data_IF_383543560717
#
_entry.id   IF_383543560717
#
_cell.length_a   1.000
_cell.length_b   1.000
_cell.length_c   1.000
_cell.angle_alpha   90.00
_cell.angle_beta   90.00
_cell.angle_gamma   90.00
#
_symmetry.space_group_name_H-M   'P 1'
#
loop_
_entity.id
_entity.type
_entity.pdbx_description
1 polymer ?
#
# COMPACT_ATOMS: atom_id res chain seq x y z
N UNK A 1 -38.23 -15.65 -45.81
CA UNK A 1 -39.41 -14.80 -44.88
C UNK A 1 -38.63 -14.15 -43.49
N UNK A 2 -37.68 -12.86 -43.70
CA UNK A 2 -37.63 -11.84 -42.84
C UNK A 2 -38.68 -11.16 -42.20
N UNK A 3 -38.87 -11.53 -40.76
CA UNK A 3 -40.20 -10.49 -40.08
C UNK A 3 -39.31 -9.59 -39.41
N UNK A 4 -39.51 -8.45 -40.21
CA UNK A 4 -38.79 -6.80 -39.55
C UNK A 4 -40.03 -6.54 -38.01
N UNK A 5 -38.95 -6.73 -37.24
CA UNK A 5 -39.39 -6.24 -35.98
C UNK A 5 -39.48 -4.92 -35.97
N UNK A 6 -40.64 -4.32 -35.20
CA UNK A 6 -41.19 -2.90 -34.96
C UNK A 6 -40.00 -2.35 -34.06
N UNK A 7 -39.66 -1.10 -34.35
CA UNK A 7 -38.84 -0.21 -33.08
C UNK A 7 -39.30 -0.54 -31.69
N UNK A 8 -40.44 -0.67 -31.60
CA UNK A 8 -41.41 -0.54 -30.91
C UNK A 8 -41.59 -2.10 -29.69
N UNK A 9 -41.22 -2.87 -30.81
CA UNK A 9 -40.88 -4.59 -30.31
C UNK A 9 -39.58 -4.65 -30.02
N UNK A 10 -38.46 -4.18 -30.52
CA UNK A 10 -37.17 -4.33 -30.33
C UNK A 10 -37.27 -3.55 -28.68
N UNK A 11 -37.13 -2.21 -28.98
CA UNK A 11 -37.20 -1.76 -27.35
C UNK A 11 -38.06 -2.02 -26.41
N UNK A 12 -38.92 -2.76 -26.36
CA UNK A 12 -39.66 -3.90 -25.19
C UNK A 12 -38.92 -5.17 -24.57
N UNK A 13 -38.15 -5.74 -25.96
CA UNK A 13 -37.38 -6.68 -25.95
C UNK A 13 -35.97 -6.40 -24.91
N UNK A 14 -35.63 -5.19 -25.74
CA UNK A 14 -34.06 -4.54 -25.41
C UNK A 14 -34.58 -4.80 -23.54
N UNK A 15 -35.59 -3.71 -23.09
CA UNK A 15 -35.93 -3.40 -21.87
C UNK A 15 -36.46 -4.58 -21.29
N UNK A 16 -36.66 -5.52 -21.49
CA UNK A 16 -37.04 -6.89 -20.68
C UNK A 16 -35.33 -7.56 -20.69
N UNK A 17 -34.88 -7.54 -21.35
CA UNK A 17 -33.14 -7.81 -21.39
C UNK A 17 -32.29 -7.04 -20.37
N UNK A 18 -32.60 -5.84 -20.35
CA UNK A 18 -32.19 -5.07 -19.31
C UNK A 18 -32.45 -5.34 -18.15
N UNK A 19 -34.09 -5.68 -17.91
CA UNK A 19 -34.37 -5.76 -16.31
C UNK A 19 -33.88 -6.98 -15.28
N UNK A 20 -33.44 -7.87 -15.87
CA UNK A 20 -32.76 -9.44 -15.50
C UNK A 20 -31.36 -9.22 -14.82
N UNK A 21 -30.83 -8.41 -15.33
CA UNK A 21 -29.44 -8.14 -14.11
C UNK A 21 -29.40 -7.02 -13.52
N UNK A 22 -29.81 -7.40 -12.21
CA UNK A 22 -29.73 -6.46 -11.25
C UNK A 22 -28.36 -6.03 -11.17
N UNK A 23 -27.90 -5.12 -11.61
CA UNK A 23 -26.76 -4.21 -11.38
C UNK A 23 -26.12 -3.88 -9.86
N UNK A 24 -26.79 -4.22 -9.04
CA UNK A 24 -27.00 -4.16 -7.62
C UNK A 24 -26.19 -5.59 -6.97
N UNK A 25 -25.90 -6.51 -7.72
CA UNK A 25 -24.98 -7.33 -8.05
C UNK A 25 -23.27 -7.23 -7.55
N UNK A 26 -23.42 -6.35 -9.07
CA UNK A 26 -21.95 -5.88 -8.56
C UNK A 26 -21.44 -5.10 -7.81
N UNK A 27 -22.04 -4.30 -6.89
CA UNK A 27 -21.63 -3.35 -6.07
C UNK A 27 -22.16 -4.00 -4.72
N UNK A 28 -22.18 -5.12 -4.01
CA UNK A 28 -22.23 -5.52 -3.02
C UNK A 28 -21.08 -4.90 -1.99
N UNK A 29 -20.59 -3.89 -1.50
CA UNK A 29 -19.45 -3.42 -0.37
C UNK A 29 -19.74 -4.40 0.49
N UNK A 30 -18.73 -5.38 0.38
CA UNK A 30 -18.62 -6.75 1.67
C UNK A 30 -17.89 -6.11 2.78
N UNK A 31 -18.75 -6.01 3.75
CA UNK A 31 -18.83 -4.82 4.90
C UNK A 31 -17.85 -5.58 5.69
N UNK A 32 -17.06 -7.04 5.23
CA UNK A 32 -15.77 -7.57 5.76
C UNK A 32 -14.83 -6.73 5.50
N UNK A 33 -14.55 -5.92 4.09
CA UNK A 33 -13.64 -4.82 3.87
C UNK A 33 -13.55 -4.10 4.59
N UNK A 34 -11.97 -3.92 5.44
CA UNK A 34 -11.37 -2.80 6.24
C UNK A 34 -11.28 -1.66 5.56
N UNK A 35 -11.72 -1.39 3.91
CA UNK A 35 -11.42 -0.02 3.38
C UNK A 35 -12.86 0.47 3.75
N UNK A 36 -13.49 0.48 5.12
CA UNK A 36 -14.49 1.04 5.43
C UNK A 36 -14.46 2.25 5.35
N UNK A 37 -15.35 3.31 4.49
CA UNK A 37 -15.77 4.84 4.22
C UNK A 37 -14.62 5.19 6.00
N UNK A 38 -13.95 5.97 5.65
CA UNK A 38 -12.70 6.52 6.57
C UNK A 38 -14.26 7.80 6.85
N UNK A 39 -14.63 7.69 7.78
CA UNK A 39 -15.62 8.88 8.10
C UNK A 39 -15.13 9.92 7.94
N UNK A 40 -15.36 11.15 7.60
CA UNK A 40 -14.52 12.63 7.33
C UNK A 40 -14.28 12.77 8.98
N UNK A 41 -12.63 13.20 9.35
CA UNK A 41 -12.21 13.46 10.51
C UNK A 41 -12.94 14.01 10.85
N UNK A 42 -13.94 13.80 12.06
CA UNK A 42 -14.12 15.23 12.89
C UNK A 42 -13.42 15.89 13.54
N UNK A 43 -13.25 17.15 13.34
CA UNK A 43 -12.41 18.55 14.04
C UNK A 43 -12.24 17.67 15.63
N UNK A 44 -11.11 17.56 15.93
CA UNK A 44 -10.28 17.21 17.34
C UNK A 44 -9.88 15.92 17.23
N UNK A 45 -10.00 14.86 16.25
CA UNK A 45 -9.05 13.44 17.05
C UNK A 45 -8.31 13.27 16.59
N UNK A 46 -7.19 12.56 17.22
CA UNK A 46 -5.57 12.33 16.71
C UNK A 46 -6.18 10.88 15.97
N UNK A 47 -5.99 10.81 14.38
CA UNK A 47 -5.47 9.81 13.70
C UNK A 47 -4.17 9.00 13.64
N UNK A 48 -4.39 7.95 14.34
CA UNK A 48 -3.36 6.90 14.00
C UNK A 48 -3.83 5.86 13.64
N UNK A 49 -4.65 5.41 12.39
CA UNK A 49 -5.18 4.05 12.10
C UNK A 49 -4.89 3.75 10.57
N UNK A 50 -4.22 5.27 10.20
CA UNK A 50 -3.57 5.21 8.43
C UNK A 50 -2.77 4.83 8.33
N UNK A 51 -1.42 5.07 9.12
CA UNK A 51 -0.32 5.16 8.82
C UNK A 51 0.55 6.07 8.06
N UNK A 52 -0.54 7.49 8.10
CA UNK A 52 -0.13 8.29 7.63
C UNK A 52 1.36 9.24 8.36
N UNK A 53 1.79 9.86 7.43
CA UNK A 53 3.02 10.94 7.78
C UNK A 53 2.24 12.12 8.70
N UNK A 54 2.49 12.20 9.83
CA UNK A 54 1.86 13.28 11.24
C UNK A 54 2.58 14.78 10.95
N UNK A 55 3.81 14.71 9.98
CA UNK A 55 4.80 15.69 9.60
C UNK A 55 4.14 16.32 8.97
N UNK A 56 2.92 16.13 7.86
CA UNK A 56 2.99 16.10 6.45
C UNK A 56 3.71 16.40 5.63
N UNK A 57 3.64 17.14 4.73
CA UNK A 57 4.96 16.99 3.26
C UNK A 57 5.37 17.91 3.95
N UNK A 58 6.56 18.16 3.14
CA UNK A 58 7.65 19.36 3.32
C UNK A 58 7.53 20.81 2.70
N UNK A 59 7.82 21.72 3.55
CA UNK A 59 7.85 23.28 2.64
C UNK A 59 8.18 23.39 0.81
N UNK A 60 8.71 22.60 0.79
CA UNK A 60 9.19 22.70 -0.87
C UNK A 60 8.16 22.11 -1.41
N UNK A 61 7.79 20.57 -0.88
CA UNK A 61 6.52 19.84 -1.96
C UNK A 61 5.39 21.13 -1.32
N UNK A 62 5.06 21.29 -1.12
CA UNK A 62 3.75 22.54 -0.27
C UNK A 62 4.18 23.57 -1.23
N UNK A 63 5.12 24.24 -1.45
CA UNK A 63 5.50 25.52 -2.42
C UNK A 63 5.24 25.00 -3.85
N UNK A 64 6.14 23.75 -4.19
CA UNK A 64 5.48 23.03 -5.50
C UNK A 64 4.19 22.81 -5.99
N UNK A 65 2.98 22.39 -5.10
CA UNK A 65 2.06 22.39 -5.53
C UNK A 65 1.23 23.50 -5.83
N UNK A 66 1.72 25.42 -4.75
CA UNK A 66 1.25 26.36 -5.14
C UNK A 66 1.80 26.71 -6.43
N UNK A 67 3.33 26.65 -6.23
CA UNK A 67 3.58 26.97 -7.94
C UNK A 67 2.60 26.24 -8.89
N UNK A 68 2.19 25.29 -8.75
CA UNK A 68 1.70 24.16 -10.16
C UNK A 68 0.45 24.59 -10.31
N UNK A 69 -0.50 25.55 -9.66
CA UNK A 69 -1.61 25.73 -9.65
C UNK A 69 -2.20 26.22 -10.53
N UNK A 70 -0.82 26.91 -11.28
CA UNK A 70 -1.34 28.18 -12.64
C UNK A 70 -1.47 26.87 -14.22
N UNK A 71 -0.87 25.61 -13.78
CA UNK A 71 -0.84 24.55 -14.87
C UNK A 71 -2.19 23.40 -14.51
N UNK A 72 -3.16 23.47 -13.64
CA UNK A 72 -4.27 22.86 -13.36
C UNK A 72 -5.51 22.97 -14.48
N UNK A 73 -5.30 23.70 -15.61
CA UNK A 73 -6.37 24.01 -16.99
C UNK A 73 -5.44 22.92 -17.51
N UNK A 74 -4.24 22.29 -17.42
CA UNK A 74 -3.44 21.40 -18.69
C UNK A 74 -3.33 19.87 -18.12
N UNK A 75 -3.29 18.78 -19.57
CA UNK A 75 -2.94 17.56 -18.54
C UNK A 75 -1.13 17.80 -18.66
N UNK A 76 -1.17 17.29 -17.52
CA UNK A 76 0.10 17.48 -16.73
C UNK A 76 1.89 16.13 -17.31
N UNK A 77 1.27 16.31 -18.55
CA UNK A 77 2.19 15.07 -19.07
C UNK A 77 4.21 15.45 -18.99
N UNK A 78 4.17 17.12 -19.16
CA UNK A 78 5.72 17.52 -18.90
C UNK A 78 6.22 17.09 -17.28
N UNK A 79 4.88 17.27 -16.30
CA UNK A 79 5.32 16.82 -14.88
C UNK A 79 6.13 15.60 -14.74
N UNK A 80 4.83 14.61 -15.53
CA UNK A 80 4.49 13.42 -15.04
C UNK A 80 6.38 12.84 -15.91
N UNK A 81 6.72 12.95 -17.21
CA UNK A 81 8.21 12.88 -17.77
C UNK A 81 9.50 13.53 -16.50
N UNK A 82 9.36 14.67 -16.08
CA UNK A 82 10.35 14.93 -15.08
C UNK A 82 9.74 14.12 -14.33
N UNK A 83 8.82 13.49 -13.28
CA UNK A 83 8.80 12.46 -12.03
C UNK A 83 9.37 11.44 -12.54
N UNK A 84 9.47 10.76 -14.03
CA UNK A 84 9.53 9.41 -14.04
C UNK A 84 11.24 9.31 -14.41
N UNK A 85 11.79 10.76 -14.62
CA UNK A 85 13.23 10.71 -14.86
C UNK A 85 14.14 11.31 -13.18
N UNK A 86 13.39 12.24 -12.92
CA UNK A 86 13.35 12.04 -11.30
C UNK A 86 14.10 10.45 -10.64
N UNK A 87 12.85 9.77 -10.52
CA UNK A 87 12.59 8.27 -10.16
C UNK A 87 13.78 7.43 -11.01
N UNK A 88 14.13 7.59 -12.04
CA UNK A 88 14.65 6.67 -12.64
C UNK A 88 16.07 6.99 -12.40
N UNK A 89 16.87 8.16 -11.89
CA UNK A 89 18.01 8.71 -11.82
C UNK A 89 18.08 8.22 -10.53
N UNK A 90 17.33 8.56 -9.04
CA UNK A 90 17.53 7.87 -7.82
C UNK A 90 17.56 6.86 -7.58
N UNK A 91 16.84 5.85 -8.97
CA UNK A 91 17.42 4.37 -8.81
C UNK A 91 18.15 3.69 -9.20
N UNK A 92 18.85 4.58 -10.41
CA UNK A 92 20.02 4.14 -11.22
C UNK A 92 19.40 3.36 -12.50
N UNK A 93 18.03 3.47 -12.69
CA UNK A 93 17.24 3.19 -13.84
C UNK A 93 17.01 4.29 -15.30
N UNK A 94 16.24 3.77 -15.90
CA UNK A 94 15.67 4.62 -16.96
C UNK A 94 14.67 5.18 -16.58
N UNK A 95 13.31 6.05 -17.49
CA UNK A 95 12.82 6.49 -17.19
C UNK A 95 11.57 5.37 -17.93
N UNK A 96 11.49 4.44 -18.69
CA UNK A 96 11.16 3.58 -18.87
C UNK A 96 11.14 1.95 -18.01
N UNK A 97 11.57 2.02 -17.13
CA UNK A 97 11.47 1.22 -16.02
C UNK A 97 10.57 1.78 -14.78
N UNK A 98 9.65 3.02 -15.07
CA UNK A 98 8.97 3.59 -14.25
C UNK A 98 7.79 3.96 -14.57
N UNK A 99 6.24 3.39 -13.87
CA UNK A 99 5.13 3.36 -14.02
C UNK A 99 4.81 4.37 -12.79
N UNK A 100 4.71 5.63 -13.35
CA UNK A 100 3.81 6.36 -12.04
C UNK A 100 1.96 5.81 -12.19
N UNK A 101 1.41 5.76 -10.84
CA UNK A 101 0.17 5.63 -10.32
C UNK A 101 -0.25 6.44 -9.70
N UNK A 102 -1.88 6.85 -9.28
CA UNK A 102 -2.61 7.00 -8.34
C UNK A 102 -2.51 6.50 -7.36
N UNK A 103 -1.42 6.63 -6.24
CA UNK A 103 -0.64 5.74 -5.10
C UNK A 103 -0.62 4.53 -5.62
N UNK A 104 0.18 3.92 -4.76
CA UNK A 104 0.35 2.26 -4.56
C UNK A 104 -1.35 1.33 -4.54
N UNK A 105 -2.34 1.78 -4.41
CA UNK A 105 -2.91 0.97 -4.78
C UNK A 105 -3.70 1.09 -5.96
N UNK A 106 -3.68 1.66 -6.90
CA UNK A 106 -4.08 1.77 -8.07
C UNK A 106 -2.88 0.70 -8.94
N UNK A 107 -1.36 0.77 -8.65
CA UNK A 107 -0.24 -0.38 -8.85
C UNK A 107 -0.70 -1.76 -8.16
N UNK A 108 -1.20 -1.55 -7.16
CA UNK A 108 -1.82 -3.12 -6.49
C UNK A 108 -2.69 -3.94 -7.87
N UNK A 109 -3.54 -3.04 -8.18
CA UNK A 109 -4.86 -2.99 -8.68
C UNK A 109 -4.35 -3.66 -10.34
N UNK A 110 -3.50 -2.69 -10.73
CA UNK A 110 -2.99 -3.18 -12.69
C UNK A 110 -1.56 -4.58 -11.86
N UNK A 111 -1.14 -4.46 -11.40
CA UNK A 111 -0.38 -5.67 -11.13
C UNK A 111 -1.14 -6.82 -11.17
N UNK A 112 -2.45 -7.22 -9.86
CA UNK A 112 -3.62 -8.13 -9.84
C UNK A 112 -4.08 -8.26 -11.49
N UNK A 113 -4.38 -7.26 -12.09
CA UNK A 113 -5.03 -7.18 -13.73
C UNK A 113 -4.41 -8.06 -14.80
N UNK A 114 -3.44 -7.34 -14.70
CA UNK A 114 -2.14 -7.45 -15.59
C UNK A 114 -1.78 -9.25 -15.50
N UNK A 115 -1.57 -9.69 -14.28
CA UNK A 115 -1.32 -11.13 -13.64
C UNK A 115 -2.38 -12.14 -14.05
N UNK A 116 -3.63 -11.52 -13.42
CA UNK A 116 -4.56 -12.19 -12.95
C UNK A 116 -5.54 -12.74 -14.06
N UNK A 117 -5.51 -11.96 -14.80
CA UNK A 117 -6.65 -12.17 -15.57
C UNK A 117 -7.09 -13.35 -16.97
N UNK A 118 -7.71 -13.81 -16.60
CA UNK A 118 -8.11 -15.82 -16.96
C UNK A 118 -7.97 -16.64 -15.42
N UNK A 119 -7.97 -15.59 -14.66
CA UNK A 119 -7.91 -16.58 -13.29
C UNK A 119 -6.48 -17.10 -13.07
N UNK A 120 -6.67 -18.69 -12.01
CA UNK A 120 -5.22 -18.70 -11.53
C UNK A 120 -4.80 -18.70 -10.12
N UNK A 121 -3.70 -19.01 -9.61
CA UNK A 121 -3.15 -18.53 -8.21
C UNK A 121 -2.47 -16.76 -8.23
N UNK A 122 -2.57 -16.60 -7.22
CA UNK A 122 -2.05 -15.57 -6.48
C UNK A 122 -1.13 -16.27 -5.20
N UNK A 123 0.20 -16.34 -5.07
CA UNK A 123 0.70 -16.50 -3.84
C UNK A 123 1.63 -15.60 -2.99
N UNK A 124 0.88 -15.60 -1.81
CA UNK A 124 1.33 -14.63 -0.83
C UNK A 124 0.88 -15.14 0.63
N UNK A 125 1.78 -14.79 1.58
CA UNK A 125 1.46 -15.16 3.19
C UNK A 125 0.52 -13.97 3.65
N UNK A 126 -0.18 -14.45 4.37
CA UNK A 126 -1.29 -13.81 5.40
C UNK A 126 -1.00 -13.78 7.11
N UNK A 127 -1.01 -13.10 7.89
CA UNK A 127 -1.45 -11.43 7.50
C UNK A 127 -0.47 -10.76 6.57
N UNK A 128 -1.51 -10.22 5.81
CA UNK A 128 -0.17 -9.36 5.11
C UNK A 128 -1.42 -8.14 4.44
N UNK A 129 -0.54 -6.66 3.82
CA UNK A 129 -1.56 -6.20 2.96
C UNK A 129 -2.24 -6.58 1.69
N UNK A 130 -3.05 -6.96 1.65
CA UNK A 130 -4.32 -8.09 1.12
C UNK A 130 -4.96 -7.30 -0.43
N UNK A 131 -4.99 -6.26 -0.39
CA UNK A 131 -5.87 -5.42 -1.61
C UNK A 131 -5.28 -5.92 -3.03
N UNK A 132 -4.33 -6.16 -3.33
CA UNK A 132 -3.97 -6.85 -4.51
C UNK A 132 -4.50 -8.26 -4.60
N UNK A 133 -4.40 -9.26 -3.94
CA UNK A 133 -5.21 -10.54 -3.57
C UNK A 133 -6.47 -10.24 -4.09
N UNK A 134 -7.38 -9.85 -3.02
CA UNK A 134 -8.76 -9.23 -2.96
C UNK A 134 -9.23 -8.79 -4.16
N UNK A 135 -8.35 -7.63 -4.93
CA UNK A 135 -9.15 -7.33 -5.93
C UNK A 135 -8.44 -8.42 -7.31
N UNK A 136 -7.54 -9.33 -7.45
CA UNK A 136 -7.39 -10.40 -8.17
C UNK A 136 -8.27 -11.72 -8.17
N UNK A 137 -9.27 -11.85 -6.88
CA UNK A 137 -9.98 -12.93 -6.68
C UNK A 137 -11.04 -12.57 -7.52
N UNK A 138 -11.58 -11.17 -7.28
CA UNK A 138 -12.97 -10.38 -8.39
C UNK A 138 -12.41 -10.70 -9.92
N UNK A 139 -11.37 -11.31 -10.24
CA UNK A 139 -11.03 -11.23 -11.73
C UNK A 139 -10.79 -13.21 -11.72
N UNK A 140 -11.55 -13.68 -10.59
CA UNK A 140 -11.56 -15.34 -10.79
C UNK A 140 -10.27 -15.67 -10.61
N UNK A 141 -8.59 -14.69 -9.84
CA UNK A 141 -7.86 -15.87 -9.34
C UNK A 141 -8.04 -16.20 -8.00
N UNK A 142 -7.50 -17.49 -7.56
CA UNK A 142 -7.48 -17.79 -6.22
C UNK A 142 -6.24 -17.58 -5.45
N UNK A 143 -6.34 -17.11 -4.05
CA UNK A 143 -4.93 -16.83 -3.13
C UNK A 143 -4.54 -17.93 -2.63
N UNK A 144 -3.54 -18.49 -2.86
CA UNK A 144 -2.85 -19.93 -2.33
C UNK A 144 -1.68 -18.93 -1.60
N UNK A 145 -2.12 -19.33 0.21
CA UNK A 145 -1.83 -18.46 0.92
C UNK A 145 -0.90 -19.09 2.28
N UNK A 146 0.18 -19.00 2.46
CA UNK A 146 1.03 -19.44 3.71
C UNK A 146 0.74 -18.80 4.96
N UNK A 147 0.26 -19.24 6.27
CA UNK A 147 0.69 -18.21 7.22
C UNK A 147 2.43 -17.48 7.63
N UNK A 148 2.11 -16.32 8.39
CA UNK A 148 3.56 -16.21 9.00
C UNK A 148 3.89 -17.16 10.18
N UNK A 149 4.68 -17.19 10.48
CA UNK A 149 5.50 -17.84 11.44
C UNK A 149 4.84 -17.32 13.18
N UNK A 150 4.82 -18.13 14.21
CA UNK A 150 4.52 -17.69 14.97
C UNK A 150 5.12 -16.29 15.72
N UNK A 151 6.22 -15.88 15.26
CA UNK A 151 6.89 -14.67 15.24
C UNK A 151 6.28 -13.38 14.31
N UNK A 152 5.56 -14.22 13.50
CA UNK A 152 5.06 -13.21 12.30
C UNK A 152 6.15 -12.68 11.85
N UNK A 153 6.71 -13.70 11.15
CA UNK A 153 8.19 -13.96 9.83
C UNK A 153 7.62 -14.56 9.17
N UNK A 154 8.00 -14.19 7.64
CA UNK A 154 7.43 -14.65 6.63
C UNK A 154 8.05 -16.01 6.17
N UNK A 155 7.77 -16.75 5.91
CA UNK A 155 8.09 -17.96 5.74
C UNK A 155 8.16 -18.45 4.35
N UNK A 156 9.61 -17.71 3.79
CA UNK A 156 9.55 -17.92 2.83
C UNK A 156 10.22 -19.46 2.16
N UNK A 157 9.82 -20.49 2.55
CA UNK A 157 10.18 -21.92 2.26
C UNK A 157 8.80 -22.09 2.15
N UNK A 158 7.73 -22.17 3.07
CA UNK A 158 6.69 -22.74 3.26
C UNK A 158 5.85 -21.78 1.20
N UNK A 159 6.63 -20.55 1.61
CA UNK A 159 5.35 -19.53 0.59
C UNK A 159 6.25 -20.17 -0.86
N UNK A 160 7.68 -20.68 -0.78
CA UNK A 160 8.23 -21.05 -2.21
C UNK A 160 7.72 -22.67 -2.18
N UNK A 161 7.03 -23.82 -1.26
CA UNK A 161 6.10 -24.57 -1.46
C UNK A 161 4.61 -24.73 -2.21
N UNK A 162 4.17 -23.18 -2.18
CA UNK A 162 2.76 -23.34 -3.06
C UNK A 162 3.03 -22.42 -4.69
N UNK A 163 4.84 -22.15 -5.06
CA UNK A 163 4.64 -22.10 -6.60
C UNK A 163 4.71 -22.97 -7.11
N UNK A 164 3.51 -23.04 -8.34
CA UNK A 164 3.66 -24.02 -9.01
C UNK A 164 3.35 -23.58 -10.49
N UNK A 165 2.94 -24.36 -11.22
CA UNK A 165 2.23 -23.97 -13.18
C UNK A 165 1.14 -23.06 -12.69
N UNK A 166 0.57 -22.98 -11.53
CA UNK A 166 -0.94 -22.25 -11.86
C UNK A 166 -0.55 -20.86 -11.37
N UNK A 167 0.52 -20.66 -10.53
CA UNK A 167 0.80 -19.40 -10.08
C UNK A 167 1.75 -18.20 -10.83
N UNK A 168 0.28 -17.28 -11.34
CA UNK A 168 0.21 -16.55 -11.67
C UNK A 168 0.94 -14.58 -11.26
N UNK A 169 0.98 -14.64 -9.71
CA UNK A 169 1.87 -13.48 -9.51
C UNK A 169 1.86 -14.44 -7.71
N UNK A 170 3.31 -13.51 -7.58
CA UNK A 170 4.01 -13.93 -6.20
C UNK A 170 3.61 -12.86 -5.44
N UNK A 171 3.58 -12.53 -4.76
CA UNK A 171 3.35 -11.14 -3.92
C UNK A 171 3.75 -11.16 -2.24
N UNK A 172 4.77 -9.87 -2.09
CA UNK A 172 5.53 -10.34 -0.60
C UNK A 172 5.72 -8.95 -0.07
N UNK A 173 4.91 -8.68 0.91
CA UNK A 173 5.06 -6.77 1.64
C UNK A 173 6.44 -6.71 2.13
N UNK A 174 7.09 -5.56 1.95
CA UNK A 174 8.45 -5.89 2.97
C UNK A 174 8.82 -4.45 2.83
N UNK A 175 8.61 -4.25 4.31
CA UNK A 175 8.11 -3.87 5.63
C UNK A 175 6.87 -4.65 5.67
N UNK A 176 7.00 -5.61 6.20
CA UNK A 176 4.93 -6.18 6.30
C UNK A 176 4.01 -5.23 6.93
N UNK A 177 3.06 -5.11 6.24
CA UNK A 177 1.68 -4.77 6.73
C UNK A 177 0.55 -5.78 7.20
N UNK A 178 -0.13 -5.65 8.44
CA UNK A 178 0.51 -5.02 9.65
C UNK A 178 1.11 -4.80 10.65
N UNK A 179 2.29 -5.83 10.29
CA UNK A 179 2.78 -6.53 11.36
C UNK A 179 3.64 -5.86 11.71
N UNK A 180 4.54 -4.95 11.13
CA UNK A 180 5.86 -4.40 10.98
C UNK A 180 7.23 -4.68 10.64
N UNK A 181 7.19 -6.45 10.39
CA UNK A 181 8.43 -6.62 10.46
C UNK A 181 8.97 -6.81 9.13
N UNK A 182 10.00 -6.84 9.26
CA UNK A 182 10.99 -6.42 7.84
C UNK A 182 11.20 -8.06 7.49
N UNK A 183 11.60 -8.60 6.12
CA UNK A 183 12.54 -9.63 6.26
C UNK A 183 13.90 -9.21 5.49
N UNK A 184 14.72 -10.30 6.11
CA UNK A 184 16.04 -9.51 6.27
C UNK A 184 16.72 -9.56 4.83
N UNK A 185 17.51 -8.92 4.60
CA UNK A 185 17.97 -8.18 2.64
C UNK A 185 18.16 -9.87 2.08
N UNK A 186 19.55 -10.45 2.57
CA UNK A 186 19.94 -11.36 2.01
C UNK A 186 18.71 -12.36 1.83
N UNK A 187 17.82 -12.76 2.78
CA UNK A 187 16.54 -13.68 2.42
C UNK A 187 15.52 -13.65 1.47
N UNK A 188 15.22 -12.05 1.59
CA UNK A 188 14.43 -11.65 0.64
C UNK A 188 15.40 -11.98 -1.06
N UNK A 189 16.38 -10.77 -0.78
CA UNK A 189 17.62 -11.38 -2.44
C UNK A 189 17.45 -12.60 -2.81
N UNK A 190 17.65 -13.09 -1.90
CA UNK A 190 17.92 -14.82 -2.51
C UNK A 190 15.89 -15.76 -3.17
N UNK A 191 14.86 -14.92 -2.26
CA UNK A 191 13.82 -15.31 -2.83
C UNK A 191 13.83 -14.75 -3.99
N UNK A 192 13.82 -13.66 -4.31
CA UNK A 192 13.86 -12.63 -5.58
C UNK A 192 14.79 -13.43 -6.64
N UNK A 193 15.76 -13.46 -6.42
CA UNK A 193 16.81 -14.48 -7.03
C UNK A 193 16.07 -15.53 -8.13
N UNK A 194 15.87 -16.39 -7.13
CA UNK A 194 15.61 -17.24 -7.42
C UNK A 194 13.71 -17.68 -8.42
N UNK A 195 13.09 -16.54 -8.07
CA UNK A 195 11.88 -16.57 -9.11
C UNK A 195 11.59 -15.89 -9.22
N UNK A 196 12.43 -14.14 -9.59
CA UNK A 196 11.85 -13.27 -10.39
C UNK A 196 12.56 -12.94 -11.74
N UNK A 197 12.71 -13.95 -12.43
CA UNK A 197 12.61 -14.76 -14.04
C UNK A 197 11.65 -15.49 -14.26
N UNK A 198 11.38 -16.34 -13.48
CA UNK A 198 10.44 -17.29 -13.80
C UNK A 198 8.69 -16.57 -14.03
N UNK A 199 8.24 -16.24 -12.28
CA UNK A 199 7.11 -15.84 -12.12
C UNK A 199 7.17 -14.37 -12.06
N UNK A 200 6.19 -13.30 -12.12
CA UNK A 200 5.78 -11.83 -11.95
C UNK A 200 5.94 -12.32 -10.17
N UNK A 201 6.61 -11.40 -10.09
CA UNK A 201 6.99 -10.60 -8.28
C UNK A 201 7.15 -9.61 -8.08
N UNK A 202 5.64 -9.19 -7.23
CA UNK A 202 5.56 -8.23 -6.70
C UNK A 202 6.33 -7.40 -5.61
N UNK A 203 7.12 -7.10 -5.26
CA UNK A 203 7.86 -6.63 -3.98
C UNK A 203 6.96 -5.38 -3.39
N UNK A 204 6.31 -5.26 -2.88
CA UNK A 204 5.48 -3.79 -2.24
C UNK A 204 6.57 -3.39 -0.62
N UNK A 205 6.92 -2.13 -1.43
CA UNK A 205 7.87 -1.77 -0.76
C UNK A 205 7.87 -0.20 -0.27
N UNK A 206 6.37 -0.29 0.39
CA UNK A 206 5.99 0.71 0.71
C UNK A 206 6.45 1.43 1.57
N UNK A 207 6.93 0.79 2.58
CA UNK A 207 7.92 1.27 4.27
C UNK A 207 9.64 1.45 3.91
N UNK A 208 10.14 1.58 2.64
CA UNK A 208 11.59 0.92 2.63
C UNK A 208 12.25 1.99 3.28
N UNK A 209 12.35 2.88 3.10
CA UNK A 209 12.70 4.57 3.49
C UNK A 209 12.61 4.28 5.18
N UNK A 210 11.98 4.15 5.62
CA UNK A 210 11.66 3.43 6.88
C UNK A 210 12.18 2.42 7.97
N UNK A 211 12.48 1.11 7.29
CA UNK A 211 13.15 -0.45 7.01
C UNK A 211 14.57 0.18 7.88
N UNK A 212 15.41 -0.68 8.62
CA UNK A 212 16.39 -0.60 8.96
C UNK A 212 17.80 -0.42 8.48
N UNK A 213 17.50 -1.49 6.99
CA UNK A 213 18.42 -1.05 5.89
C UNK A 213 18.64 0.28 5.31
N UNK A 214 16.85 0.94 5.16
CA UNK A 214 16.67 2.49 4.69
C UNK A 214 16.44 1.28 2.76
N UNK A 215 16.87 2.29 1.88
CA UNK A 215 16.79 2.25 0.59
C UNK A 215 17.95 0.90 -0.10
N UNK A 216 18.74 1.07 0.64
CA UNK A 216 20.31 -0.12 0.54
C UNK A 216 18.96 -1.53 0.73
N UNK A 217 18.45 -1.88 1.35
CA UNK A 217 17.49 -3.24 1.52
C UNK A 217 16.63 -3.22 0.40
N UNK A 218 16.44 -2.65 -0.80
CA UNK A 218 15.64 -2.74 -1.64
C UNK A 218 15.80 -3.65 -2.68
N UNK A 219 15.21 -4.67 -3.36
CA UNK A 219 15.18 -5.31 -4.30
C UNK A 219 14.88 -4.66 -5.83
N UNK A 220 15.06 -3.53 -6.03
CA UNK A 220 15.13 -2.55 -6.75
C UNK A 220 16.16 -2.98 -7.88
N UNK A 221 17.55 -3.31 -6.86
CA UNK A 221 18.73 -3.66 -7.58
C UNK A 221 18.75 -4.54 -8.46
N UNK A 222 17.80 -5.94 -8.13
CA UNK A 222 17.53 -6.87 -9.02
C UNK A 222 16.64 -6.87 -10.44
N UNK A 223 16.33 -5.79 -10.79
CA UNK A 223 15.70 -5.62 -11.66
C UNK A 223 16.11 -6.25 -13.28
N UNK A 224 17.22 -5.52 -13.38
CA UNK A 224 17.86 -5.94 -14.69
C UNK A 224 18.38 -7.37 -14.89
N UNK A 225 18.30 -8.12 -13.78
CA UNK A 225 18.59 -9.84 -13.54
C UNK A 225 17.05 -10.45 -13.44
N UNK A 226 16.03 -9.89 -12.98
CA UNK A 226 15.09 -10.41 -12.79
C UNK A 226 13.68 -10.33 -13.67
N UNK A 227 13.52 -10.01 -14.44
CA UNK A 227 12.96 -9.81 -15.97
C UNK A 227 11.37 -9.72 -15.31
N UNK A 228 10.90 -10.08 -14.12
CA UNK A 228 9.41 -9.99 -13.91
C UNK A 228 9.36 -9.75 -12.56
N UNK A 229 10.61 -9.39 -11.92
CA UNK A 229 9.76 -8.42 -10.95
C UNK A 229 9.90 -6.89 -10.83
N UNK A 230 8.82 -6.87 -9.64
CA UNK A 230 7.93 -5.21 -10.14
C UNK A 230 8.24 -5.34 -8.41
N UNK A 231 8.76 -3.71 -7.78
CA UNK A 231 8.85 -3.11 -7.23
C UNK A 231 7.58 -1.55 -7.05
N UNK A 232 6.85 -1.87 -6.12
CA UNK A 232 5.71 -1.04 -5.69
C UNK A 232 6.35 -0.16 -4.77
N UNK A 233 6.22 1.20 -5.44
CA UNK A 233 6.75 2.56 -3.89
C UNK A 233 5.40 3.19 -4.09
N UNK A 234 5.65 4.43 -2.78
CA UNK A 234 4.83 5.45 -2.48
C UNK A 234 5.22 6.40 -2.17
N UNK A 235 4.64 7.92 -2.29
CA UNK A 235 4.56 9.06 -1.70
C UNK A 235 3.83 9.40 0.08
N UNK A 236 3.41 8.62 -0.02
CA UNK A 236 1.80 8.45 0.95
C UNK A 236 2.88 8.64 2.24
N UNK A 237 3.94 8.11 2.40
CA UNK A 237 4.30 7.38 3.79
C UNK A 237 5.21 8.62 4.00
N UNK A 238 6.79 8.01 4.28
CA UNK A 238 8.17 9.06 4.47
C UNK A 238 7.96 10.48 3.99
N UNK A 239 7.31 10.68 2.81
CA UNK A 239 7.29 12.24 1.92
C UNK A 239 5.69 13.07 2.75
N UNK A 240 5.02 11.95 2.95
CA UNK A 240 3.55 13.02 3.71
C UNK A 240 2.92 13.13 2.58
N UNK A 241 2.71 12.55 1.87
CA UNK A 241 1.77 13.10 -0.11
C UNK A 241 0.86 11.88 -0.04
N UNK A 242 0.34 11.11 1.76
CA UNK A 242 -1.07 10.34 1.49
C UNK A 242 -2.47 11.02 0.78
N UNK A 243 -2.46 12.40 1.05
CA UNK A 243 -3.82 12.61 0.33
C UNK A 243 -3.55 13.05 -1.49
N UNK A 244 -2.15 13.45 -1.51
CA UNK A 244 -2.02 13.53 -2.75
C UNK A 244 -2.24 12.34 -4.17
N UNK A 245 -2.35 11.64 -3.55
CA UNK A 245 -2.23 9.88 -4.36
C UNK A 245 -1.35 9.40 -5.84
N UNK A 246 -0.49 9.20 -4.91
CA UNK A 246 0.94 9.18 -5.90
C UNK A 246 2.24 7.84 -5.45
N UNK A 247 2.01 6.94 -6.35
CA UNK A 247 2.74 5.91 -6.03
C UNK A 247 3.38 5.79 -7.64
N UNK A 248 4.42 4.53 -7.27
CA UNK A 248 5.53 4.65 -8.36
C UNK A 248 5.51 2.82 -8.33
N UNK A 249 5.92 2.12 -9.91
CA UNK A 249 6.60 1.13 -9.76
C UNK A 249 7.66 0.79 -10.79
N UNK A 250 8.54 0.26 -9.85
CA UNK A 250 9.99 0.20 -10.97
C UNK A 250 9.53 -1.52 -11.13
N UNK A 251 10.27 -1.82 -12.72
CA UNK A 251 9.93 -3.00 -13.12
C UNK A 251 10.83 -3.17 -14.63
N UNK A 252 11.42 -3.86 -15.10
CA UNK A 252 11.32 -4.07 -16.95
C UNK A 252 10.30 -3.17 -17.59
N UNK A 253 10.65 -2.87 -19.05
CA UNK A 253 10.12 -2.00 -19.47
C UNK A 253 8.89 -2.87 -19.93
N UNK A 254 8.83 -3.94 -20.66
CA UNK A 254 7.76 -5.26 -20.92
C UNK A 254 7.25 -5.16 -19.69
N UNK A 255 7.28 -5.41 -18.75
CA UNK A 255 6.34 -5.44 -17.44
C UNK A 255 5.92 -4.18 -17.37
N UNK A 256 6.48 -3.18 -17.01
CA UNK A 256 5.96 -1.44 -17.19
C UNK A 256 4.80 -1.07 -18.07
N UNK A 257 4.85 -1.51 -19.36
CA UNK A 257 4.11 -1.51 -20.90
C UNK A 257 3.07 -2.22 -20.58
N UNK A 258 3.12 -3.46 -20.29
CA UNK A 258 1.70 -4.40 -19.79
C UNK A 258 0.95 -3.91 -18.73
N UNK A 259 1.55 -3.51 -17.76
CA UNK A 259 0.89 -2.40 -16.20
C UNK A 259 -0.13 -1.06 -17.44
N UNK A 260 1.14 -0.51 -18.11
CA UNK A 260 0.53 0.91 -18.60
C UNK A 260 -0.63 0.72 -19.77
N UNK A 261 -0.62 0.11 -20.15
CA UNK A 261 -1.84 -0.54 -21.00
C UNK A 261 -3.00 -0.79 -20.58
N UNK A 262 -2.99 -1.03 -19.35
CA UNK A 262 -4.40 -1.72 -18.52
C UNK A 262 -4.84 -0.04 -18.10
N UNK A 263 -3.69 0.40 -17.62
CA UNK A 263 -3.84 1.99 -16.67
C UNK A 263 -5.15 2.91 -17.49
N UNK A 264 -6.25 3.44 -17.24
CA UNK A 264 -7.40 4.05 -17.21
C UNK A 264 -7.11 5.55 -17.75
N UNK A 265 -6.31 6.10 -17.13
CA UNK A 265 -5.62 7.49 -17.02
C UNK A 265 -3.96 7.31 -17.83
N UNK A 266 -3.63 6.39 -18.54
CA UNK A 266 -2.40 6.42 -19.34
C UNK A 266 -1.88 7.76 -19.75
N UNK A 267 -0.64 7.53 -19.27
CA UNK A 267 0.00 8.90 -19.48
C UNK A 267 -0.29 10.23 -18.95
N UNK A 268 -1.45 10.05 -18.02
CA UNK A 268 -1.97 11.13 -16.57
C UNK A 268 -2.36 11.00 -15.60
N UNK A 269 -1.39 9.98 -14.85
CA UNK A 269 -2.40 9.27 -14.04
C UNK A 269 -2.47 10.33 -12.58
N UNK A 270 -2.30 11.37 -12.34
CA UNK A 270 -1.58 12.16 -11.24
C UNK A 270 -1.91 13.30 -11.71
N UNK A 271 -2.36 14.54 -11.30
CA UNK A 271 -2.31 15.92 -11.38
C UNK A 271 -0.62 16.19 -11.28
N UNK A 272 -1.25 17.43 -11.89
CA UNK A 272 0.49 18.65 -11.86
C UNK A 272 1.16 18.71 -10.22
N UNK A 273 -0.08 19.21 -9.91
CA UNK A 273 0.13 18.96 -8.44
C UNK A 273 0.93 18.39 -7.60
N UNK A 274 0.57 17.41 -7.63
CA UNK A 274 1.12 15.94 -7.08
C UNK A 274 1.98 15.65 -7.75
N UNK A 275 2.35 15.58 -9.56
CA UNK A 275 3.94 15.29 -9.95
C UNK A 275 5.08 16.17 -8.99
N UNK A 276 4.28 17.63 -9.33
CA UNK A 276 5.36 18.44 -8.54
C UNK A 276 5.75 19.00 -7.23
N UNK A 277 4.70 18.13 -6.12
CA UNK A 277 4.91 17.57 -4.72
C UNK A 277 6.07 16.81 -4.92
N UNK A 278 5.64 15.59 -5.59
CA UNK A 278 6.63 14.12 -5.56
C UNK A 278 8.13 14.47 -6.13
N UNK A 279 7.89 15.42 -7.25
CA UNK A 279 9.40 15.92 -7.73
C UNK A 279 10.37 16.61 -6.90
N UNK A 280 9.81 17.78 -5.70
CA UNK A 280 10.09 18.52 -4.33
C UNK A 280 10.52 17.37 -3.37
N UNK A 281 9.70 16.20 -2.97
CA UNK A 281 9.99 15.33 -2.06
C UNK A 281 11.24 14.58 -2.50
N UNK A 282 11.20 14.41 -3.61
CA UNK A 282 12.89 13.39 -4.28
C UNK A 282 13.46 14.46 -4.06
N UNK A 283 13.40 15.31 -4.21
CA UNK A 283 14.74 16.27 -3.74
C UNK A 283 15.14 16.78 -2.44
N UNK A 284 14.29 16.49 -1.68
CA UNK A 284 13.97 16.96 -0.01
C UNK A 284 14.91 16.17 0.99
N UNK A 285 16.20 15.34 0.89
CA UNK A 285 16.51 14.87 2.09
C UNK A 285 16.61 14.79 3.36
N UNK A 286 16.41 16.21 3.24
CA UNK A 286 16.66 16.81 4.83
C UNK A 286 15.07 16.42 5.78
N UNK A 287 14.12 16.93 4.57
CA UNK A 287 12.78 16.45 5.18
C UNK A 287 12.85 14.68 5.33
N UNK A 288 13.18 13.93 4.32
CA UNK A 288 13.08 12.58 4.39
C UNK A 288 13.88 11.97 5.58
N UNK A 289 15.20 12.48 6.22
CA UNK A 289 15.98 12.03 7.26
C UNK A 289 15.10 12.65 8.34
N UNK A 290 14.70 13.80 8.59
CA UNK A 290 13.83 14.68 9.74
C UNK A 290 12.41 13.50 9.47
N UNK A 291 11.85 13.41 8.77
CA UNK A 291 10.76 12.44 9.31
C UNK A 291 10.72 11.08 9.44
N UNK A 292 12.56 10.46 9.25
CA UNK A 292 12.78 9.20 9.44
C UNK A 292 12.68 8.88 10.91
N UNK A 293 13.81 9.89 11.19
CA UNK A 293 14.37 10.39 12.61
C UNK A 293 13.13 10.33 13.38
N UNK A 294 12.06 11.09 13.13
CA UNK A 294 10.87 11.54 14.19
C UNK A 294 10.30 10.28 14.18
N UNK A 295 9.75 9.28 12.98
CA UNK A 295 9.07 8.11 12.88
C UNK A 295 9.53 7.05 14.24
N UNK A 296 11.32 6.79 13.86
CA UNK A 296 11.87 6.11 14.83
C UNK A 296 11.77 5.92 16.34
N UNK A 297 11.93 7.83 16.78
CA UNK A 297 11.69 8.27 18.08
C UNK A 297 10.12 8.12 18.44
N UNK A 298 9.29 8.16 17.72
CA UNK A 298 8.16 7.76 18.33
C UNK A 298 7.54 6.53 18.70
N UNK A 299 7.93 5.59 17.79
CA UNK A 299 8.22 3.98 17.73
C UNK A 299 9.03 3.93 19.50
N UNK A 300 10.04 4.22 19.50
CA UNK A 300 10.85 4.43 20.91
C UNK A 300 9.87 4.55 22.11
N UNK A 301 8.89 6.07 21.85
CA UNK A 301 8.21 5.94 22.78
C UNK A 301 7.33 4.94 23.00
N UNK A 302 6.61 4.45 22.22
CA UNK A 302 6.09 3.29 22.45
C UNK A 302 5.90 1.98 22.84
N UNK A 303 7.29 1.80 22.11
CA UNK A 303 7.87 0.40 22.58
C UNK A 303 8.67 0.48 24.01
N UNK A 304 8.85 1.24 24.41
CA UNK A 304 9.43 1.74 25.91
C UNK A 304 8.37 1.55 26.68
N UNK A 305 7.54 2.62 26.25
CA UNK A 305 5.97 2.23 27.33
C UNK A 305 4.97 0.81 27.25
N UNK A 306 5.29 0.09 26.45
CA UNK A 306 4.73 -1.02 26.05
C UNK A 306 5.39 -2.31 27.02
N UNK A 307 7.03 -2.06 26.98
CA UNK A 307 7.90 -2.92 27.75
C UNK A 307 7.54 -2.08 29.09
N UNK A 308 7.35 -1.38 29.66
CA UNK A 308 7.18 -0.69 30.79
C UNK A 308 5.72 -1.40 31.77
N UNK A 309 4.90 -1.96 31.06
CA UNK A 309 3.52 -2.37 31.13
C UNK A 309 3.19 -3.79 30.47
N UNK A 310 4.26 -4.46 30.42
CA UNK A 310 4.01 -5.43 29.79
C UNK A 310 3.62 -6.05 28.57
N UNK A 311 2.83 -4.82 27.85
CA UNK A 311 2.08 -5.48 26.98
C UNK A 311 2.77 -5.65 25.39
N UNK A 312 2.82 -6.73 24.89
CA UNK A 312 3.26 -7.83 23.97
C UNK A 312 3.57 -6.82 22.29
N UNK A 313 3.97 -6.97 21.41
CA UNK A 313 4.15 -6.03 20.58
C UNK A 313 5.17 -7.14 19.61
N UNK A 314 5.28 -6.39 18.23
CA UNK A 314 5.86 -6.42 17.33
C UNK A 314 7.25 -5.46 16.98
N UNK A 315 8.58 -5.75 16.84
CA UNK A 315 9.40 -4.92 16.47
C UNK A 315 9.10 -4.36 15.28
N UNK A 316 8.87 -2.94 14.80
CA UNK A 316 8.59 -2.53 13.86
C UNK A 316 9.59 -2.12 13.00
N UNK A 317 9.49 -1.97 11.67
CA UNK A 317 10.33 -0.96 10.38
C UNK A 317 9.84 -0.18 9.66
N UNK A 318 8.52 0.43 10.36
CA UNK A 318 7.53 0.99 9.38
C UNK A 318 7.10 2.30 10.17
N UNK A 319 6.21 2.69 10.06
CA UNK A 319 5.55 3.84 11.09
C UNK A 319 4.43 3.94 11.90
N UNK A 320 4.24 2.30 11.87
CA UNK A 320 3.22 2.09 13.42
C UNK A 320 3.88 0.75 14.03
N UNK A 321 3.40 0.76 14.95
CA UNK A 321 3.44 -0.55 16.23
C UNK A 321 2.43 -1.75 16.04
N UNK A 322 2.16 -3.05 16.10
CA UNK A 322 1.09 -3.81 16.28
C UNK A 322 1.66 -4.46 16.96
N UNK A 323 0.54 -4.40 18.43
CA UNK A 323 0.63 -5.28 19.65
C UNK A 323 -0.88 -5.84 19.80
N UNK A 324 -0.42 -6.95 21.23
CA UNK A 324 -1.50 -7.25 21.18
C UNK A 324 -2.40 -6.65 22.76
N UNK A 325 -3.62 -7.42 22.35
CA UNK A 325 -4.71 -6.46 23.05
C UNK A 325 -5.12 -7.33 24.82
N UNK A 326 -4.42 -8.16 24.89
CA UNK A 326 -4.53 -8.67 26.32
C UNK A 326 -4.35 -7.88 28.01
N UNK A 327 -3.68 -7.16 26.70
CA UNK A 327 -3.50 -6.09 28.67
C UNK A 327 -4.27 -4.88 29.20
N UNK A 328 -5.24 -5.07 27.65
CA UNK A 328 -6.51 -3.96 27.64
C UNK A 328 -7.70 -4.48 28.25
N UNK A 329 -8.42 -3.77 29.29
CA UNK A 329 -9.50 -3.90 30.33
C UNK A 329 -10.69 -4.36 29.17
N UNK A 330 -10.42 -3.53 27.79
CA UNK A 330 -11.52 -3.16 26.84
C UNK A 330 -10.73 -3.76 25.34
N UNK A 331 -11.48 -3.84 24.37
CA UNK A 331 -11.29 -3.53 22.78
C UNK A 331 -10.36 -2.25 22.83
N UNK A 332 -8.86 -2.24 22.58
CA UNK A 332 -8.04 -1.15 22.44
C UNK A 332 -8.71 0.11 21.26
N UNK A 333 -9.63 -0.48 20.49
CA UNK A 333 -9.94 0.75 19.30
C UNK A 333 -11.22 1.10 19.50
N UNK A 334 -11.96 0.89 20.48
CA UNK A 334 -12.78 1.15 21.51
C UNK A 334 -12.70 2.32 22.58
N UNK A 335 -11.46 1.63 23.32
CA UNK A 335 -11.11 2.55 24.68
C UNK A 335 -10.64 3.59 23.60
N UNK A 336 -9.32 3.64 22.87
CA UNK A 336 -9.01 4.88 22.71
C UNK A 336 -10.03 5.66 21.55
N UNK A 337 -11.22 5.39 20.97
CA UNK A 337 -11.98 6.30 20.27
C UNK A 337 -12.85 6.76 21.07
N UNK A 338 -13.27 6.51 22.68
CA UNK A 338 -13.48 7.36 23.73
C UNK A 338 -12.83 8.48 23.76
N UNK A 339 -11.35 8.29 23.82
CA UNK A 339 -10.24 9.03 24.00
C UNK A 339 -10.03 9.96 22.85
N UNK A 340 -10.89 9.82 22.03
CA UNK A 340 -10.77 10.64 20.59
C UNK A 340 -9.68 10.55 19.97
N UNK A 341 -9.20 9.42 19.85
CA UNK A 341 -7.75 8.49 19.29
C UNK A 341 -8.64 7.52 18.44
N UNK A 342 -7.91 7.71 17.13
CA UNK A 342 -8.59 6.71 16.35
C UNK A 342 -7.16 5.72 16.12
N UNK A 343 -7.14 4.17 16.42
CA UNK A 343 -6.60 2.96 16.49
C UNK A 343 -7.28 1.98 15.33
N UNK A 344 -6.51 0.96 15.16
CA UNK A 344 -7.19 -0.11 13.94
C UNK A 344 -6.58 -1.71 14.66
N UNK A 345 -7.36 -2.46 14.75
CA UNK A 345 -7.65 -3.79 14.33
C UNK A 345 -7.63 -4.38 13.33
N UNK A 346 -7.91 -5.44 13.29
CA UNK A 346 -7.78 -6.51 12.05
C UNK A 346 -9.02 -7.95 12.34
N UNK A 347 -9.80 -8.24 12.09
CA UNK A 347 -10.76 -9.36 12.03
C UNK A 347 -9.90 -11.03 11.89
N UNK A 348 -9.12 -10.51 10.72
CA UNK A 348 -8.35 -11.49 10.54
C UNK A 348 -7.16 -11.82 11.12
N UNK A 349 -6.69 -11.03 12.44
CA UNK A 349 -5.50 -11.25 13.31
C UNK A 349 -6.52 -10.96 14.68
N UNK A 350 -7.59 -11.60 14.95
CA UNK A 350 -7.65 -11.65 16.42
C UNK A 350 -6.91 -11.16 17.97
N UNK A 351 -7.02 -10.56 18.79
CA UNK A 351 -6.19 -10.14 19.90
C UNK A 351 -5.03 -9.37 19.28
N UNK A 352 -5.01 -8.20 18.41
CA UNK A 352 -3.79 -7.52 17.64
C UNK A 352 -4.39 -6.15 17.17
N UNK A 353 -3.90 -5.47 17.33
CA UNK A 353 -4.57 -3.99 17.11
C UNK A 353 -2.83 -3.41 16.49
N UNK A 354 -3.39 -2.32 15.86
CA UNK A 354 -1.93 -1.37 15.49
C UNK A 354 -2.50 0.08 15.47
N UNK A 355 -1.48 0.66 15.84
CA UNK A 355 -1.10 2.71 16.31
C UNK A 355 -0.01 2.65 15.62
N UNK A 356 -0.56 3.73 14.42
CA UNK A 356 -0.05 4.05 13.55
C UNK A 356 1.77 6.05 14.48
N UNK A 357 2.49 5.78 13.97
CA UNK A 357 2.76 6.90 14.77
C UNK A 357 2.46 8.29 14.30
N UNK A 358 2.49 8.56 15.60
CA UNK A 358 1.89 10.21 15.22
C UNK A 358 3.15 11.48 15.23
N UNK A 359 2.94 12.76 15.97
CA UNK A 359 3.44 13.74 16.88
C UNK A 359 4.36 13.26 17.74
N UNK A 360 5.02 14.50 18.44
CA UNK A 360 5.41 13.44 19.97
C UNK A 360 4.08 13.31 20.72
N UNK A 361 3.47 15.15 20.36
CA UNK A 361 1.85 15.26 20.75
C UNK A 361 0.92 14.35 21.46
N UNK A 362 0.64 14.11 20.12
CA UNK A 362 0.02 12.61 19.62
C UNK A 362 0.43 11.19 20.48
N UNK A 363 1.60 10.75 20.41
CA UNK A 363 2.15 9.93 20.91
C UNK A 363 2.17 9.93 22.29
N UNK A 364 1.97 11.12 22.79
CA UNK A 364 2.16 11.30 24.40
C UNK A 364 0.00 10.90 25.16
N UNK A 365 -0.41 11.74 23.82
CA UNK A 365 -1.87 11.77 24.16
C UNK A 365 -2.63 10.32 24.21
N UNK A 366 -1.98 9.43 23.29
CA UNK A 366 -1.78 7.79 22.81
C UNK A 366 -1.46 7.44 24.26
N UNK A 367 -0.53 7.34 25.10
CA UNK A 367 0.38 6.65 25.79
C UNK A 367 -0.55 6.98 26.98
N UNK A 368 -1.07 8.08 27.13
CA UNK A 368 -1.58 8.72 28.41
C UNK A 368 -3.26 7.99 28.37
N UNK A 369 -3.60 7.72 27.24
CA UNK A 369 -5.01 7.12 27.01
C UNK A 369 -4.55 5.75 27.38
N UNK A 370 -3.93 5.22 27.06
CA UNK A 370 -3.48 3.59 26.71
C UNK A 370 -3.26 3.21 28.28
N UNK A 371 -2.70 3.71 28.80
CA UNK A 371 -2.62 3.72 30.42
C UNK A 371 -3.85 3.64 31.05
N UNK A 372 -4.55 4.15 30.70
CA UNK A 372 -5.96 4.21 31.78
C UNK A 372 -6.65 2.87 31.63
N UNK A 373 -6.55 2.52 30.12
CA UNK A 373 -7.34 1.74 30.16
C UNK A 373 -6.50 0.03 30.43
N UNK A 374 -5.01 -0.26 30.38
CA UNK A 374 -4.59 -1.41 30.86
C UNK A 374 -4.87 -2.29 32.27
N UNK A 375 -5.24 -3.87 32.26
CA UNK A 375 -5.42 -4.06 33.41
C UNK A 375 -4.11 -3.52 34.76
#
# INVERSE_FOLDING_TARGET
MTTNLSRRAWLQRSAMAAAVLPISRWYQPDDSNAYTHQLPNPAGKIRLNSNENPYGPSENAKKAMVESMSEANRYPRDFIAKLQEAIATREGLTPEHVLITAGSTELLGLAGLANGMGGGELVACHPTFDFLMVYAERLGCTWARTPLDKKFQYDLHALDGLIGPRTKLIFVCNPNNPTGIEIPYPRLKSFCGAHGSKYPLYVDEAYIELSNGGRKGSMAGLIEQQPKLIIGRTFSKVHGLAGMRIGYALAQPDMIKAMSNLQTTRNVPVSALAAAAAIAALNDPDFENFSRAKIIEGRKMVNDAFDSWGVEYLESSTNFVFFKNEKFTTDPVEAMAKENILIRSYDYVPGWSRVSIGTTEEMDAFLAAARKHLA
#
